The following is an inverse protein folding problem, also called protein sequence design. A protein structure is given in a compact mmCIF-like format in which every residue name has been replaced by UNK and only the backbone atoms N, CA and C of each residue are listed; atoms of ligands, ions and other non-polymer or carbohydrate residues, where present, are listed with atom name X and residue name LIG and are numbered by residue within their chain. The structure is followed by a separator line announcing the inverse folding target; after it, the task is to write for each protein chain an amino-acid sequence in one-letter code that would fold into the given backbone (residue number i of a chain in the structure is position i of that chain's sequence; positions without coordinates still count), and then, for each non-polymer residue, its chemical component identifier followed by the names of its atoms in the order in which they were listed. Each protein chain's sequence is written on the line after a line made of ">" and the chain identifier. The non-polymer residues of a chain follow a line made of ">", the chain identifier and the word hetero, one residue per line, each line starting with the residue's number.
data_IF_944225096327
#
_entry.id   IF_944225096327
#
_cell.length_a   1.000
_cell.length_b   1.000
_cell.length_c   1.000
_cell.angle_alpha   90.00
_cell.angle_beta   90.00
_cell.angle_gamma   90.00
#
_symmetry.space_group_name_H-M   'P 1'
#
loop_
_entity.id
_entity.type
_entity.pdbx_description
1 polymer ?
#
# COMPACT_ATOMS: atom_id res chain seq x y z
N UNK A 1 5.85 21.82 -10.42
CA UNK A 1 5.48 21.86 -11.97
C UNK A 1 4.27 19.99 -12.21
N UNK A 2 3.93 19.37 -11.83
CA UNK A 2 3.58 18.03 -11.69
C UNK A 2 2.12 18.52 -11.50
N UNK A 3 1.63 19.06 -10.51
CA UNK A 3 0.46 19.68 -10.57
C UNK A 3 -0.34 20.44 -11.67
N UNK A 4 0.44 21.33 -11.80
CA UNK A 4 0.34 22.37 -13.05
C UNK A 4 -0.42 21.65 -14.20
N UNK A 5 0.84 20.25 -14.79
CA UNK A 5 0.47 19.48 -16.02
C UNK A 5 -0.99 18.99 -15.67
N UNK A 6 -1.15 18.16 -14.67
CA UNK A 6 -2.44 17.76 -14.12
C UNK A 6 -3.63 18.97 -13.98
N UNK A 7 -3.44 19.70 -13.91
CA UNK A 7 -4.45 20.58 -14.15
C UNK A 7 -4.71 21.00 -15.87
N UNK A 8 -3.52 21.52 -16.27
CA UNK A 8 -3.66 21.42 -17.81
C UNK A 8 -4.08 19.88 -18.48
N UNK A 9 -3.96 18.69 -18.24
CA UNK A 9 -4.60 17.66 -18.51
C UNK A 9 -6.05 17.82 -18.38
N UNK A 10 -6.32 17.84 -17.04
CA UNK A 10 -7.97 17.93 -16.67
C UNK A 10 -8.53 19.20 -16.98
N UNK A 11 -8.38 20.08 -17.73
CA UNK A 11 -8.90 21.47 -17.97
C UNK A 11 -9.17 20.90 -19.87
N UNK A 12 -7.89 20.69 -19.88
CA UNK A 12 -7.67 20.25 -21.29
C UNK A 12 -8.81 18.73 -22.09
N UNK A 13 -8.81 17.74 -21.19
CA UNK A 13 -9.85 16.79 -21.00
C UNK A 13 -11.14 17.45 -21.06
N UNK A 14 -11.51 18.29 -20.20
CA UNK A 14 -13.17 19.24 -20.00
C UNK A 14 -13.21 19.51 -20.58
N UNK A 15 -12.50 20.27 -21.34
CA UNK A 15 -12.38 21.44 -22.23
C UNK A 15 -13.39 20.50 -23.71
N UNK A 16 -12.81 19.04 -23.93
CA UNK A 16 -12.97 18.49 -25.08
C UNK A 16 -14.55 17.84 -24.83
N UNK A 17 -14.66 17.65 -23.70
CA UNK A 17 -16.04 17.06 -23.24
C UNK A 17 -17.34 18.97 -22.84
N UNK A 18 -16.79 19.58 -23.88
CA UNK A 18 -17.98 20.65 -23.00
C UNK A 18 -19.41 20.77 -23.69
N UNK A 19 -19.49 20.04 -24.23
CA UNK A 19 -21.44 20.02 -24.55
C UNK A 19 -21.92 19.22 -23.46
N UNK A 20 -21.67 19.25 -22.53
CA UNK A 20 -22.35 18.27 -20.96
C UNK A 20 -22.54 19.64 -19.88
N UNK A 21 -24.04 19.75 -19.47
CA UNK A 21 -24.03 20.30 -18.07
C UNK A 21 -23.50 20.68 -16.93
N UNK A 22 -22.39 19.68 -16.66
CA UNK A 22 -21.94 19.56 -16.08
C UNK A 22 -20.01 20.37 -15.78
N UNK A 23 -19.27 20.77 -16.28
CA UNK A 23 -18.16 21.52 -16.80
C UNK A 23 -17.88 22.90 -15.90
N UNK A 24 -19.39 23.17 -15.52
CA UNK A 24 -18.70 24.51 -14.42
C UNK A 24 -18.67 23.46 -13.09
N UNK A 25 -19.19 22.88 -12.64
CA UNK A 25 -18.81 22.03 -11.31
C UNK A 25 -17.65 21.39 -11.47
N UNK A 26 -17.08 20.58 -12.62
CA UNK A 26 -15.94 19.82 -12.67
C UNK A 26 -14.41 21.07 -12.68
N UNK A 27 -14.50 21.94 -13.31
CA UNK A 27 -13.63 23.08 -13.25
C UNK A 27 -13.86 23.44 -11.59
N UNK A 28 -14.91 23.97 -11.16
CA UNK A 28 -15.01 24.61 -9.58
C UNK A 28 -14.81 23.45 -8.64
N UNK A 29 -14.48 22.06 -8.79
CA UNK A 29 -13.75 20.80 -8.00
C UNK A 29 -12.01 21.00 -8.60
N UNK A 30 -11.83 21.26 -9.26
CA UNK A 30 -10.43 20.99 -10.16
C UNK A 30 -9.77 22.61 -9.53
N UNK A 31 -10.27 23.54 -10.01
CA UNK A 31 -10.09 24.86 -9.00
C UNK A 31 -9.69 24.69 -7.28
N UNK A 32 -10.95 24.02 -6.83
CA UNK A 32 -11.01 24.04 -5.70
C UNK A 32 -9.70 23.02 -5.02
N UNK A 33 -9.22 21.88 -5.88
CA UNK A 33 -8.06 20.61 -5.51
C UNK A 33 -7.33 21.54 -5.94
N UNK A 34 -6.93 22.40 -7.07
CA UNK A 34 -5.63 23.31 -7.37
C UNK A 34 -5.63 23.96 -6.20
N UNK A 35 -5.92 24.68 -5.50
CA UNK A 35 -6.00 25.63 -4.18
C UNK A 35 -4.91 25.04 -3.12
N UNK A 36 -5.30 23.65 -3.23
CA UNK A 36 -4.99 23.17 -1.45
C UNK A 36 -3.70 23.12 -1.57
N UNK A 37 -2.52 22.92 -2.73
CA UNK A 37 -0.99 23.07 -2.26
C UNK A 37 -0.43 24.22 -2.16
N UNK A 38 -1.50 25.96 -2.81
CA UNK A 38 -1.33 26.67 -2.42
C UNK A 38 -1.11 27.46 -0.78
N UNK A 39 -1.89 26.72 0.28
CA UNK A 39 -2.09 26.84 1.48
C UNK A 39 -1.21 26.84 1.94
N UNK A 40 -0.19 25.51 2.09
CA UNK A 40 0.87 25.30 3.12
C UNK A 40 2.31 25.81 2.27
N UNK A 41 2.13 26.96 1.33
CA UNK A 41 3.42 27.39 1.12
C UNK A 41 3.13 28.80 1.72
N UNK A 42 1.98 29.36 2.49
CA UNK A 42 1.73 30.47 3.28
C UNK A 42 2.42 30.23 4.70
N UNK A 43 1.80 29.12 4.98
CA UNK A 43 2.35 28.26 6.34
C UNK A 43 3.50 28.17 6.90
N UNK A 44 4.49 29.03 6.93
CA UNK A 44 5.90 28.38 7.43
C UNK A 44 6.31 27.57 8.30
N UNK A 45 6.47 25.81 8.00
CA UNK A 45 6.86 24.87 8.73
C UNK A 45 6.67 23.86 7.53
N UNK A 46 7.82 23.32 7.03
CA UNK A 46 8.42 22.11 6.08
C UNK A 46 7.27 20.78 6.56
N UNK A 47 6.98 20.02 7.67
CA UNK A 47 6.41 18.80 8.17
C UNK A 47 5.17 19.22 8.03
N UNK A 48 4.60 20.36 8.27
CA UNK A 48 3.26 20.74 8.78
C UNK A 48 2.50 20.61 6.80
N UNK A 49 3.33 21.19 5.95
CA UNK A 49 3.36 21.52 5.06
C UNK A 49 2.98 20.07 4.10
N UNK A 50 4.31 19.61 3.96
CA UNK A 50 4.33 17.93 3.42
C UNK A 50 2.80 17.29 3.93
N UNK A 51 2.27 17.11 5.45
CA UNK A 51 1.28 16.40 5.75
C UNK A 51 0.16 17.14 5.34
N UNK A 52 -0.31 18.33 5.27
CA UNK A 52 -1.60 19.08 4.15
C UNK A 52 -1.12 18.48 2.80
N UNK A 53 -0.25 18.69 2.39
CA UNK A 53 -0.15 18.03 0.84
C UNK A 53 -0.44 16.78 0.43
N UNK A 54 0.14 15.84 1.42
CA UNK A 54 -0.37 14.09 1.55
C UNK A 54 -1.63 13.88 1.42
N UNK A 55 -2.22 14.74 2.35
CA UNK A 55 -3.95 14.46 2.19
C UNK A 55 -4.35 15.68 1.42
N UNK A 56 -4.07 16.28 0.91
CA UNK A 56 -4.61 17.08 -0.38
C UNK A 56 -4.46 15.99 -1.47
N UNK A 57 -3.76 15.96 -1.89
CA UNK A 57 -3.25 15.08 -3.31
C UNK A 57 -3.64 13.78 -3.45
N UNK A 58 -3.93 12.99 -1.68
CA UNK A 58 -4.98 11.72 -1.43
C UNK A 58 -6.26 11.61 -1.69
N UNK A 59 -6.47 13.00 -1.20
CA UNK A 59 -8.11 13.11 -1.67
C UNK A 59 -8.67 13.62 -2.78
N UNK A 60 -7.57 14.27 -3.66
CA UNK A 60 -7.67 14.67 -5.17
C UNK A 60 -7.56 12.93 -5.98
N UNK A 61 -6.45 12.31 -5.63
CA UNK A 61 -6.50 10.90 -5.99
C UNK A 61 -7.95 10.04 -5.97
N UNK A 62 -8.10 10.16 -4.91
CA UNK A 62 -9.46 9.36 -4.79
C UNK A 62 -10.67 10.17 -5.64
N UNK A 63 -10.83 11.47 -5.20
CA UNK A 63 -11.86 12.11 -6.38
C UNK A 63 -11.78 12.29 -7.61
N UNK A 64 -10.91 12.02 -8.27
CA UNK A 64 -10.69 11.60 -9.49
C UNK A 64 -10.85 10.22 -9.72
N UNK A 65 -10.36 9.38 -9.11
CA UNK A 65 -10.98 7.93 -9.58
C UNK A 65 -12.66 7.87 -9.26
N UNK A 66 -13.33 8.47 -8.65
CA UNK A 66 -14.78 8.85 -8.44
C UNK A 66 -14.96 8.83 -9.60
N UNK A 67 -14.74 10.18 -10.13
CA UNK A 67 -14.65 10.92 -11.17
C UNK A 67 -14.87 9.85 -12.53
N UNK A 68 -13.81 9.33 -12.43
CA UNK A 68 -13.09 8.00 -13.93
C UNK A 68 -14.14 6.97 -13.67
N UNK A 69 -14.38 6.75 -12.58
CA UNK A 69 -15.59 5.35 -12.42
C UNK A 69 -16.87 6.04 -12.91
N UNK A 70 -17.43 6.96 -11.86
CA UNK A 70 -18.91 7.62 -12.48
C UNK A 70 -19.44 7.92 -13.80
N UNK A 71 -18.07 8.62 -14.46
CA UNK A 71 -17.94 9.26 -15.52
C UNK A 71 -17.58 8.20 -17.09
N UNK A 72 -16.90 7.34 -16.53
CA UNK A 72 -16.25 6.63 -17.13
C UNK A 72 -15.64 7.01 -18.23
N UNK A 73 -14.76 7.96 -17.86
CA UNK A 73 -13.68 8.98 -18.20
C UNK A 73 -11.94 8.61 -18.28
N UNK A 74 -11.47 8.34 -19.50
CA UNK A 74 -10.05 7.40 -19.66
C UNK A 74 -9.39 9.07 -19.26
N UNK A 75 -9.63 10.12 -19.30
CA UNK A 75 -8.64 11.43 -18.75
C UNK A 75 -8.90 11.17 -17.42
N UNK A 76 -9.57 11.10 -16.67
CA UNK A 76 -10.09 11.04 -15.52
C UNK A 76 -9.02 10.04 -14.71
N UNK A 77 -9.30 8.93 -15.12
CA UNK A 77 -8.81 7.83 -14.91
C UNK A 77 -7.23 7.95 -14.94
N UNK A 78 -6.25 8.21 -15.84
CA UNK A 78 -4.76 8.78 -16.02
C UNK A 78 -4.71 9.98 -14.99
N UNK A 79 -5.90 10.84 -14.87
CA UNK A 79 -5.15 11.82 -13.76
C UNK A 79 -5.10 11.03 -12.39
N UNK A 80 -5.93 10.15 -12.19
CA UNK A 80 -5.93 9.28 -10.78
C UNK A 80 -4.88 8.60 -10.78
N UNK A 81 -4.60 8.07 -11.53
CA UNK A 81 -3.38 6.93 -11.73
C UNK A 81 -1.94 7.84 -11.61
N UNK A 82 -1.96 8.73 -11.77
CA UNK A 82 -0.98 9.88 -12.24
C UNK A 82 -1.09 10.19 -10.68
N UNK A 83 -2.00 10.88 -9.77
CA UNK A 83 -1.66 11.88 -8.53
C UNK A 83 -1.43 10.40 -7.31
N UNK A 84 -2.06 9.53 -7.39
CA UNK A 84 -1.63 8.43 -6.92
C UNK A 84 -0.20 7.63 -6.45
N UNK A 85 0.34 7.92 -7.79
CA UNK A 85 1.53 7.55 -8.49
C UNK A 85 2.93 8.92 -7.62
N UNK A 86 2.34 10.04 -7.53
CA UNK A 86 3.05 11.15 -7.05
C UNK A 86 3.19 11.06 -5.33
N UNK A 87 1.65 10.69 -5.35
CA UNK A 87 1.61 10.78 -3.50
C UNK A 87 2.00 9.62 -3.10
N UNK A 88 2.24 8.80 -3.29
CA UNK A 88 2.60 7.24 -3.43
C UNK A 88 4.21 7.70 -3.30
N UNK A 89 5.21 8.31 -4.49
CA UNK A 89 6.38 8.92 -3.98
C UNK A 89 6.67 9.17 -2.88
N UNK A 90 5.89 10.42 -2.49
CA UNK A 90 6.18 11.46 -1.09
C UNK A 90 5.86 10.44 0.01
N UNK A 91 5.19 9.60 0.55
CA UNK A 91 4.89 9.11 0.98
C UNK A 91 5.92 8.06 1.09
N UNK A 92 6.25 6.82 0.31
CA UNK A 92 7.70 6.39 0.14
C UNK A 92 8.83 6.71 0.97
N UNK A 93 9.14 8.08 0.58
CA UNK A 93 10.21 8.78 0.32
C UNK A 93 10.58 8.84 2.14
N UNK A 94 9.11 9.18 2.62
CA UNK A 94 8.85 9.70 4.27
C UNK A 94 9.18 8.91 5.16
N UNK A 95 8.90 7.59 4.70
CA UNK A 95 9.09 6.16 5.48
C UNK A 95 10.42 6.04 5.53
N UNK A 96 11.56 6.43 5.30
CA UNK A 96 13.29 6.36 5.60
C UNK A 96 13.51 7.74 6.16
N UNK A 97 12.58 9.15 6.43
CA UNK A 97 12.70 9.65 7.71
C UNK A 97 12.57 9.70 8.73
N UNK A 98 13.91 9.83 9.74
CA UNK A 98 13.79 9.47 11.12
C UNK A 98 13.92 10.25 12.21
N UNK A 99 13.55 11.33 11.76
CA UNK A 99 13.65 12.99 12.25
C UNK A 99 12.02 13.06 13.25
N UNK A 100 11.06 12.16 11.82
CA UNK A 100 10.06 12.62 12.58
C UNK A 100 9.12 11.45 13.42
N UNK A 101 8.30 11.96 14.47
CA UNK A 101 7.95 11.06 16.02
C UNK A 101 7.58 9.86 15.33
N UNK A 102 7.61 8.76 16.18
CA UNK A 102 6.45 7.78 15.78
C UNK A 102 5.02 8.08 16.62
N UNK A 103 4.07 8.01 15.38
CA UNK A 103 2.75 8.07 15.13
C UNK A 103 2.43 9.16 15.54
N UNK A 104 3.45 10.36 14.98
CA UNK A 104 3.13 11.55 14.59
C UNK A 104 2.10 12.12 13.30
N UNK A 105 1.05 13.23 12.98
CA UNK A 105 -0.25 13.51 11.84
C UNK A 105 0.56 13.14 10.68
N UNK A 106 1.91 12.75 10.54
CA UNK A 106 2.37 12.60 8.88
C UNK A 106 2.04 11.20 8.57
N UNK A 107 2.15 9.80 9.98
CA UNK A 107 1.87 9.11 9.49
C UNK A 107 0.35 8.86 9.40
N UNK A 108 -0.63 9.13 10.20
CA UNK A 108 -2.06 9.38 10.23
C UNK A 108 -2.21 9.48 8.41
N UNK A 109 -1.51 10.84 7.91
CA UNK A 109 -1.46 10.88 6.43
C UNK A 109 -1.65 9.93 5.49
N UNK A 110 -0.27 8.99 5.98
CA UNK A 110 0.45 7.97 5.34
C UNK A 110 -0.72 6.74 5.03
N UNK A 111 -1.80 6.82 6.48
CA UNK A 111 -2.54 5.77 6.33
C UNK A 111 -3.74 6.09 5.58
N UNK A 112 -4.29 7.40 5.42
CA UNK A 112 -5.21 8.09 4.65
C UNK A 112 -5.01 7.32 3.28
N UNK A 113 -3.52 7.16 2.93
CA UNK A 113 -3.16 7.45 1.64
C UNK A 113 -3.10 5.87 1.21
N UNK A 114 -3.07 4.89 2.24
CA UNK A 114 -3.12 3.24 1.95
C UNK A 114 -4.29 2.65 2.07
N UNK A 115 -5.27 3.92 2.73
CA UNK A 115 -6.65 3.56 3.08
C UNK A 115 -7.90 3.48 1.25
N UNK A 116 -6.83 4.75 0.83
CA UNK A 116 -7.26 5.35 -0.88
C UNK A 116 -6.96 4.38 -1.69
N UNK A 117 -5.61 3.69 -1.60
CA UNK A 117 -5.54 2.52 -2.20
C UNK A 117 -6.13 0.90 -2.30
N UNK A 118 -6.51 1.07 -0.51
CA UNK A 118 -7.57 -0.28 -0.72
C UNK A 118 -8.83 0.50 -0.91
N UNK A 119 -9.33 1.19 -1.03
CA UNK A 119 -10.26 1.67 -1.42
C UNK A 119 -10.45 2.07 -3.07
N UNK A 120 -9.60 2.30 -3.75
CA UNK A 120 -9.35 2.30 -4.96
C UNK A 120 -9.45 0.77 -5.69
N UNK A 121 -8.67 -0.27 -4.80
CA UNK A 121 -8.51 -1.62 -5.15
C UNK A 121 -10.46 -2.37 -5.39
N UNK A 122 -11.17 -1.56 -4.78
CA UNK A 122 -12.50 -2.19 -4.23
C UNK A 122 -13.74 -1.14 -5.59
N UNK A 123 -12.85 -0.33 -6.08
CA UNK A 123 -13.56 0.36 -7.56
C UNK A 123 -13.49 -0.96 -8.73
N UNK A 124 -14.56 -0.51 -9.27
CA UNK A 124 -14.49 -1.70 -10.11
C UNK A 124 -13.96 -1.23 -11.60
N UNK A 125 -12.66 -1.76 -11.99
CA UNK A 125 -12.36 -1.84 -12.76
C UNK A 125 -11.71 -3.01 -13.51
N UNK A 126 -10.35 -2.82 -14.36
CA UNK A 126 -9.78 -4.15 -15.18
C UNK A 126 -9.12 -4.94 -13.79
N UNK A 127 -9.45 -6.18 -13.59
CA UNK A 127 -8.62 -7.08 -12.45
C UNK A 127 -7.30 -7.04 -12.09
N UNK A 128 -6.57 -6.48 -13.47
CA UNK A 128 -4.97 -6.80 -13.36
C UNK A 128 -5.03 -4.79 -12.50
N UNK A 129 -5.35 -3.77 -12.91
CA UNK A 129 -5.52 -2.66 -12.08
C UNK A 129 -5.81 -2.95 -10.53
N UNK A 130 -6.79 -3.51 -10.35
CA UNK A 130 -6.97 -3.92 -8.58
C UNK A 130 -6.18 -4.57 -8.25
N UNK A 131 -5.45 -5.52 -9.00
CA UNK A 131 -4.38 -6.02 -8.27
C UNK A 131 -3.31 -5.22 -8.17
N UNK A 132 -3.00 -4.27 -8.64
CA UNK A 132 -1.76 -3.41 -8.52
C UNK A 132 -1.88 -2.48 -7.45
N UNK A 133 -3.00 -2.17 -6.94
CA UNK A 133 -3.55 -1.49 -5.66
C UNK A 133 -3.73 -2.00 -4.97
N UNK A 134 -4.06 -3.41 -4.67
CA UNK A 134 -3.61 -4.06 -3.57
C UNK A 134 -2.55 -4.40 -3.51
N UNK A 135 -1.19 -4.99 -4.46
CA UNK A 135 0.18 -5.03 -4.19
C UNK A 135 0.56 -3.61 -3.73
N UNK A 136 0.20 -2.69 -3.96
CA UNK A 136 0.73 -1.10 -3.82
C UNK A 136 0.07 -1.19 -2.10
N UNK A 137 -0.99 -1.38 -1.98
CA UNK A 137 -1.38 -0.99 -0.53
C UNK A 137 -0.91 -1.70 0.52
N UNK A 138 -0.05 -2.89 0.01
CA UNK A 138 0.17 -4.45 0.83
C UNK A 138 1.75 -3.78 1.31
N UNK A 139 2.68 -2.75 0.18
CA UNK A 139 4.04 -2.68 0.06
C UNK A 139 4.02 -1.44 1.00
N UNK A 140 3.39 -0.28 1.37
CA UNK A 140 3.20 0.81 1.59
C UNK A 140 2.59 0.68 3.31
N UNK A 141 1.47 -0.65 3.60
CA UNK A 141 1.59 -1.12 4.98
C UNK A 141 2.98 -1.56 5.33
N UNK A 142 3.15 -2.50 5.09
CA UNK A 142 4.58 -2.93 5.37
C UNK A 142 5.78 -2.15 5.49
N UNK A 143 5.88 -1.02 4.76
CA UNK A 143 6.92 0.18 4.77
C UNK A 143 6.35 1.41 5.98
N UNK A 144 5.23 1.06 5.79
CA UNK A 144 4.70 2.22 6.79
C UNK A 144 4.44 1.14 8.30
N UNK A 145 5.42 -0.02 8.34
CA UNK A 145 4.89 -0.97 9.59
C UNK A 145 6.75 -0.92 10.04
N UNK A 146 7.22 -0.61 8.77
CA UNK A 146 8.93 -1.01 9.23
C UNK A 146 9.55 0.54 9.66
N UNK A 147 8.73 1.65 8.98
CA UNK A 147 9.06 2.73 9.49
C UNK A 147 8.62 2.83 11.05
N UNK A 148 7.30 2.62 11.41
CA UNK A 148 6.97 2.45 13.19
C UNK A 148 7.74 1.76 13.94
N UNK A 149 7.95 0.98 13.48
CA UNK A 149 8.51 -0.41 14.28
C UNK A 149 9.98 -0.28 14.34
N UNK A 150 10.59 0.47 13.56
CA UNK A 150 12.07 0.64 13.41
C UNK A 150 12.37 2.04 14.53
N UNK A 151 11.36 3.07 14.63
CA UNK A 151 11.70 3.93 15.80
C UNK A 151 11.08 3.93 17.08
N UNK A 152 10.66 2.28 17.42
CA UNK A 152 10.63 2.04 18.70
C UNK A 152 11.98 1.34 19.37
N UNK A 153 11.98 0.64 20.67
CA UNK A 153 12.92 0.30 21.65
C UNK A 153 13.57 -0.93 20.69
N UNK A 154 12.65 -1.74 19.74
CA UNK A 154 13.09 -3.25 19.44
C UNK A 154 13.79 -2.82 17.90
N UNK A 155 13.78 -1.29 17.67
CA UNK A 155 14.43 -1.32 16.24
C UNK A 155 14.12 -1.94 14.76
N UNK A 156 15.33 -2.70 14.04
CA UNK A 156 15.41 -3.53 13.27
C UNK A 156 14.40 -4.73 13.38
N UNK A 157 15.07 -5.33 14.79
CA UNK A 157 14.45 -6.95 15.27
C UNK A 157 13.18 -6.77 15.43
N UNK A 158 12.11 -6.00 15.46
CA UNK A 158 10.60 -5.89 15.84
C UNK A 158 10.02 -5.51 14.61
N UNK A 159 10.70 -4.33 13.75
CA UNK A 159 10.27 -4.71 11.97
C UNK A 159 10.48 -5.88 10.88
N UNK A 160 11.63 -7.07 11.78
CA UNK A 160 11.49 -8.18 11.13
C UNK A 160 10.52 -9.46 11.78
N UNK A 161 9.99 -9.36 12.98
CA UNK A 161 9.26 -9.56 13.86
C UNK A 161 8.06 -9.58 13.46
N UNK A 162 7.13 -8.08 13.13
CA UNK A 162 5.90 -7.59 13.19
C UNK A 162 5.56 -7.99 11.12
N UNK A 163 6.78 -8.03 10.50
CA UNK A 163 6.60 -8.46 8.95
C UNK A 163 6.51 -10.07 8.98
N UNK A 164 6.80 -10.63 10.30
CA UNK A 164 6.67 -12.15 10.12
C UNK A 164 5.33 -12.41 10.66
N UNK A 165 5.10 -11.74 11.83
CA UNK A 165 3.63 -11.99 12.09
C UNK A 165 2.65 -11.59 11.31
N UNK A 166 2.72 -10.66 10.26
CA UNK A 166 1.63 -10.30 8.94
C UNK A 166 2.00 -11.54 7.95
N UNK A 167 2.63 -11.98 8.18
CA UNK A 167 3.21 -13.12 6.72
C UNK A 167 2.68 -14.46 7.08
N UNK A 168 2.28 -14.72 8.55
CA UNK A 168 1.58 -16.36 9.11
C UNK A 168 0.15 -15.63 9.15
N UNK A 169 -0.31 -14.54 9.72
CA UNK A 169 -1.92 -14.04 9.84
C UNK A 169 -2.23 -14.45 8.26
N UNK A 170 -1.47 -13.94 7.10
CA UNK A 170 -1.71 -13.95 5.56
C UNK A 170 -2.47 -15.42 5.44
N UNK A 171 -0.96 -15.88 5.20
CA UNK A 171 -0.64 -17.34 5.23
C UNK A 171 -1.68 -18.22 5.95
N UNK A 172 -1.89 -18.58 7.32
CA UNK A 172 -3.35 -19.04 8.15
C UNK A 172 -4.55 -18.84 7.57
N UNK A 173 -4.90 -17.26 6.91
CA UNK A 173 -6.05 -16.80 6.72
C UNK A 173 -6.64 -16.93 4.93
N UNK A 174 -5.44 -17.42 4.34
CA UNK A 174 -5.60 -18.18 2.99
C UNK A 174 -5.79 -19.36 3.16
N UNK A 175 -5.46 -20.04 3.82
CA UNK A 175 -5.54 -21.58 4.07
C UNK A 175 -7.14 -21.97 4.89
N UNK A 176 -7.31 -20.90 5.76
CA UNK A 176 -8.46 -21.20 6.29
C UNK A 176 -10.16 -20.72 5.01
N UNK A 177 -9.51 -19.79 4.03
CA UNK A 177 -10.57 -19.30 3.36
C UNK A 177 -10.19 -20.17 1.28
N UNK A 178 -9.57 -20.81 1.42
CA UNK A 178 -8.76 -21.07 0.10
C UNK A 178 -8.57 -20.65 -0.92
N UNK A 179 -8.21 -18.83 -0.53
CA UNK A 179 -7.78 -18.52 -1.14
C UNK A 179 -6.29 -18.52 -2.24
N UNK A 180 -6.02 -19.02 -3.00
CA UNK A 180 -4.82 -19.45 -3.58
C UNK A 180 -3.33 -18.56 -3.69
N UNK A 181 -4.45 -17.05 -3.67
CA UNK A 181 -3.33 -15.86 -3.90
C UNK A 181 -2.46 -15.15 -2.70
N UNK A 182 -3.44 -15.08 -1.76
CA UNK A 182 -3.15 -15.05 -0.40
C UNK A 182 -2.19 -15.68 0.38
N UNK A 183 -2.22 -17.20 -0.06
CA UNK A 183 -0.82 -17.91 0.32
C UNK A 183 -0.11 -17.91 -0.01
N UNK A 184 0.10 -17.60 -1.75
CA UNK A 184 1.18 -17.02 -1.99
C UNK A 184 1.65 -15.51 -2.16
N UNK A 185 1.09 -15.01 -1.05
CA UNK A 185 1.46 -13.58 -0.47
C UNK A 185 2.29 -13.85 0.75
N UNK A 186 1.47 -14.21 1.36
CA UNK A 186 2.12 -14.65 3.10
C UNK A 186 3.16 -15.36 3.27
N UNK A 187 3.10 -16.78 1.84
CA UNK A 187 4.79 -17.30 2.02
C UNK A 187 5.64 -16.27 1.33
N UNK A 188 5.44 -15.76 0.61
CA UNK A 188 6.61 -14.82 -0.16
C UNK A 188 6.75 -13.72 0.67
N UNK A 189 6.43 -13.12 1.39
CA UNK A 189 6.50 -12.46 2.56
C UNK A 189 7.17 -13.06 3.80
N UNK A 190 6.48 -14.51 4.26
CA UNK A 190 7.94 -14.99 5.36
C UNK A 190 8.81 -15.22 4.45
N UNK A 191 9.34 -15.49 3.37
CA UNK A 191 10.82 -15.83 2.85
C UNK A 191 11.25 -14.38 2.49
N UNK A 192 10.80 -13.53 2.64
CA UNK A 192 11.34 -11.85 2.51
C UNK A 192 12.02 -11.55 3.37
N UNK A 193 11.24 -12.52 5.08
CA UNK A 193 11.63 -11.74 6.27
C UNK A 193 12.90 -12.76 6.21
N UNK A 194 12.87 -14.50 5.97
CA UNK A 194 13.51 -15.03 6.46
C UNK A 194 15.09 -14.35 5.50
N UNK A 195 15.21 -14.37 4.17
CA UNK A 195 16.56 -13.86 3.57
C UNK A 195 16.79 -12.23 4.02
N UNK A 196 15.49 -11.49 4.67
CA UNK A 196 16.16 -10.18 5.15
C UNK A 196 16.82 -10.27 6.63
N UNK A 197 16.49 -11.64 6.93
CA UNK A 197 16.95 -12.27 8.30
C UNK A 197 18.83 -12.28 8.67
N UNK A 198 18.62 -13.38 7.50
CA UNK A 198 20.27 -14.11 6.67
C UNK A 198 20.99 -12.82 6.17
N UNK A 199 20.35 -11.93 5.78
CA UNK A 199 21.22 -10.94 4.68
C UNK A 199 21.34 -9.68 5.52
N UNK A 200 20.32 -9.20 5.43
CA UNK A 200 20.49 -6.99 5.97
C UNK A 200 20.65 -7.63 7.29
N UNK A 201 19.68 -8.02 8.25
CA UNK A 201 20.06 -8.11 9.91
C UNK A 201 21.03 -8.76 10.85
N UNK A 202 22.31 -9.16 9.85
CA UNK A 202 23.55 -10.04 10.19
C UNK A 202 23.81 -8.63 10.82
N UNK A 203 24.37 -7.30 10.59
CA UNK A 203 24.44 -5.79 10.89
C UNK A 203 24.13 -5.06 11.50
N UNK A 204 22.07 -5.35 11.37
CA UNK A 204 21.52 -4.45 11.99
C UNK A 204 20.82 -4.70 13.78
N UNK A 205 20.98 -6.44 13.48
CA UNK A 205 20.04 -6.50 14.67
C UNK A 205 21.27 -7.34 15.75
N UNK A 206 20.75 -7.25 16.96
CA UNK A 206 21.90 -7.96 18.14
C UNK A 206 22.06 -9.47 18.39
N UNK A 207 22.79 -10.32 18.39
CA UNK A 207 23.13 -11.80 18.00
C UNK A 207 22.25 -12.25 18.75
N UNK A 208 21.83 -12.02 19.91
CA UNK A 208 20.70 -12.65 20.69
C UNK A 208 19.46 -13.14 20.20
N UNK A 209 18.99 -11.39 19.64
CA UNK A 209 18.05 -11.26 19.52
C UNK A 209 17.19 -11.96 17.88
N UNK A 210 18.54 -12.02 17.09
CA UNK A 210 18.49 -12.38 15.80
C UNK A 210 18.31 -14.40 15.57
N UNK A 211 19.48 -14.89 16.85
CA UNK A 211 18.83 -16.33 17.13
C UNK A 211 18.15 -16.60 17.42
N UNK A 212 17.07 -15.58 18.67
CA UNK A 212 15.60 -16.04 18.88
C UNK A 212 14.73 -15.99 17.65
N UNK A 213 14.74 -14.95 16.77
CA UNK A 213 14.00 -14.64 15.37
C UNK A 213 14.33 -15.99 14.52
N UNK A 214 15.23 -16.18 14.33
CA UNK A 214 15.92 -17.69 13.99
C UNK A 214 14.89 -18.90 14.38
N UNK A 215 15.24 -19.21 15.26
CA UNK A 215 14.67 -20.14 16.08
C UNK A 215 13.29 -20.10 15.96
N UNK A 216 12.46 -19.19 15.93
CA UNK A 216 11.13 -19.00 16.11
C UNK A 216 10.56 -18.71 14.69
N UNK A 217 11.16 -18.24 14.04
CA UNK A 217 10.68 -18.09 12.47
C UNK A 217 11.10 -19.86 11.93
N UNK A 218 11.75 -20.12 11.94
CA UNK A 218 11.98 -21.88 12.03
C UNK A 218 10.94 -22.68 12.08
N UNK A 219 10.91 -22.71 13.30
CA UNK A 219 9.81 -22.90 13.84
C UNK A 219 8.50 -22.90 13.65
N UNK A 220 8.04 -21.81 13.21
CA UNK A 220 6.62 -21.06 12.35
C UNK A 220 6.80 -22.07 10.74
N UNK A 221 7.88 -21.54 9.91
CA UNK A 221 8.41 -22.36 8.67
C UNK A 221 7.70 -24.03 8.56
N UNK A 222 7.91 -24.40 9.92
CA UNK A 222 7.85 -25.83 10.10
C UNK A 222 6.81 -26.49 9.98
N UNK A 223 6.24 -25.87 10.73
CA UNK A 223 4.60 -25.84 11.41
C UNK A 223 3.69 -25.35 10.07
N UNK A 224 3.97 -23.72 9.12
CA UNK A 224 3.15 -23.81 8.20
C UNK A 224 3.46 -24.64 6.94
N UNK A 225 4.89 -25.36 6.96
CA UNK A 225 4.50 -26.41 6.06
C UNK A 225 3.83 -27.89 5.87
N UNK A 226 3.80 -28.20 7.22
CA UNK A 226 2.86 -29.11 7.47
C UNK A 226 1.54 -28.51 7.94
N UNK A 227 0.92 -27.75 8.11
CA UNK A 227 0.05 -27.11 7.51
C UNK A 227 -0.52 -27.32 6.52
N UNK A 228 0.11 -26.38 5.64
CA UNK A 228 -0.12 -26.44 3.49
C UNK A 228 -0.02 -27.43 3.12
N UNK A 229 0.94 -28.66 3.57
CA UNK A 229 1.08 -29.80 2.86
C UNK A 229 -0.38 -31.02 3.22
N UNK A 230 -0.85 -30.62 4.27
CA UNK A 230 -2.33 -31.29 4.57
C UNK A 230 -3.50 -30.70 4.38
N UNK A 231 -3.37 -29.84 4.16
CA UNK A 231 -4.23 -28.47 2.92
C UNK A 231 -4.55 -28.99 1.37
N UNK A 232 -3.42 -29.22 0.73
CA UNK A 232 -2.94 -29.47 -0.29
C UNK A 232 -3.48 -30.86 -0.59
N UNK A 233 -3.51 -31.44 0.24
CA UNK A 233 -3.82 -33.47 0.15
C UNK A 233 -5.32 -33.27 0.07
N UNK A 234 -6.15 -32.33 0.72
CA UNK A 234 -7.23 -32.22 0.88
C UNK A 234 -8.23 -31.79 -0.08
N UNK A 235 -7.41 -30.61 -1.07
CA UNK A 235 -7.79 -30.03 -2.17
C UNK A 235 -7.81 -30.51 -3.36
N UNK A 236 -6.59 -32.12 -3.46
CA UNK A 236 -6.57 -32.86 -4.50
C UNK A 236 -6.58 -34.22 -4.01
N UNK A 237 -7.88 -34.84 -3.63
CA UNK A 237 -7.73 -36.28 -3.45
C UNK A 237 -7.28 -36.76 -4.62
N UNK A 238 -6.09 -38.08 -4.05
CA UNK A 238 -5.86 -38.62 -5.11
C UNK A 238 -7.44 -39.15 -6.46
N UNK A 239 -7.13 -38.89 -7.86
CA UNK A 239 -8.11 -39.38 -8.20
C UNK A 239 -8.34 -40.61 -8.25
N UNK A 240 -9.48 -41.57 -7.60
CA UNK A 240 -9.80 -42.67 -7.40
C UNK A 240 -8.75 -43.90 -7.83
N UNK A 241 -7.77 -44.67 -7.56
CA UNK A 241 -7.57 -46.28 -7.65
C UNK A 241 -8.95 -46.67 -8.00
N UNK A 242 -10.19 -46.44 -8.21
CA UNK A 242 -11.50 -46.52 -9.17
C UNK A 242 -10.72 -47.55 -10.32
N UNK A 243 -10.24 -48.54 -10.50
CA UNK A 243 -10.15 -49.67 -11.42
C UNK A 243 -8.87 -50.05 -11.18
N UNK A 244 -8.63 -51.07 -10.60
CA UNK A 244 -8.16 -52.39 -10.86
C UNK A 244 -8.70 -53.81 -10.04
#
# INVERSE_FOLDING_TARGET
>A
MGVALTCALLAWGLRNDANRPYAATAHGATALLTSIPAWPLLLNGASYLETVLTIAYTLQAAALHIVAWRRRSTTAALGAHLMTLITGIIVWVRFFETTLPPFGAEVWASLLFIAMLIAAAQWRGRTEMRRAYEIAAHIFALGWLAREAALLEWGMGGVSFLWALVGVIEYVTALARGHRWLYRYGFALLILVGLKLLILDTQTVALLWRAVLFMVLGGVYVALGVLGQRWLVRETPEPDLQKS
#
